data_IF_825562195736
#
_entry.id   IF_825562195736
#
_cell.length_a   1.000
_cell.length_b   1.000
_cell.length_c   1.000
_cell.angle_alpha   90.00
_cell.angle_beta   90.00
_cell.angle_gamma   90.00
#
_symmetry.space_group_name_H-M   'P 1'
#
loop_
_entity.id
_entity.type
_entity.pdbx_description
1 polymer ?
#
# COMPACT_ATOMS: atom_id res chain seq x y z
N UNK A 1 37.23 -16.45 1.98
CA UNK A 1 37.46 -17.60 3.44
C UNK A 1 37.56 -16.80 4.03
N UNK A 2 36.22 -16.82 4.92
CA UNK A 2 35.56 -16.43 6.01
C UNK A 2 34.26 -16.99 6.57
N UNK A 3 35.14 -17.71 7.22
CA UNK A 3 34.15 -18.99 7.40
C UNK A 3 33.57 -18.18 8.54
N UNK A 4 32.29 -17.75 8.80
CA UNK A 4 31.18 -17.65 10.30
C UNK A 4 30.53 -19.08 10.54
N UNK A 5 31.69 -19.49 11.35
CA UNK A 5 31.09 -20.79 11.97
C UNK A 5 29.95 -20.72 13.31
N UNK A 6 28.82 -20.02 12.93
CA UNK A 6 27.58 -20.16 13.57
C UNK A 6 27.01 -21.55 14.01
N UNK A 7 28.36 -22.36 14.62
CA UNK A 7 28.19 -23.74 15.65
C UNK A 7 26.48 -23.30 16.27
N UNK A 8 25.85 -23.74 15.68
CA UNK A 8 24.22 -24.32 16.59
C UNK A 8 24.71 -24.25 18.07
N UNK A 9 24.35 -23.34 18.65
CA UNK A 9 24.28 -23.75 20.86
C UNK A 9 22.48 -23.23 21.03
N UNK A 10 21.69 -24.38 20.20
CA UNK A 10 20.26 -24.39 20.81
C UNK A 10 20.38 -24.98 22.35
N UNK A 11 20.00 -23.67 23.34
CA UNK A 11 19.94 -24.86 24.65
C UNK A 11 18.11 -24.93 24.62
N UNK A 12 18.13 -26.32 25.29
CA UNK A 12 16.60 -26.06 25.72
C UNK A 12 16.01 -25.42 26.73
N UNK A 13 15.49 -24.16 26.58
CA UNK A 13 14.88 -23.19 27.45
C UNK A 13 15.18 -21.95 26.28
N UNK A 14 16.21 -21.60 25.84
CA UNK A 14 16.38 -20.34 25.37
C UNK A 14 16.48 -20.95 23.73
N UNK A 15 16.03 -19.59 22.86
CA UNK A 15 16.35 -19.26 21.31
C UNK A 15 17.79 -18.86 21.46
N UNK A 16 18.33 -18.67 19.97
CA UNK A 16 19.38 -18.21 18.99
C UNK A 16 20.05 -16.85 19.83
N UNK A 17 18.68 -15.95 19.99
CA UNK A 17 19.56 -14.89 20.57
C UNK A 17 19.41 -14.47 22.16
N UNK A 18 19.05 -15.65 22.45
CA UNK A 18 19.72 -16.14 24.31
C UNK A 18 17.99 -15.03 25.18
N UNK A 19 16.76 -15.78 24.55
CA UNK A 19 15.89 -15.63 25.09
C UNK A 19 15.06 -16.63 25.76
N UNK A 20 14.29 -16.22 26.36
CA UNK A 20 13.70 -17.40 27.29
C UNK A 20 12.43 -17.99 26.21
N UNK A 21 11.93 -19.29 26.18
CA UNK A 21 11.29 -19.70 25.15
C UNK A 21 10.31 -20.95 26.49
N UNK A 22 9.06 -20.78 25.68
CA UNK A 22 8.34 -21.34 26.79
C UNK A 22 8.22 -22.75 26.25
N UNK A 23 8.19 -23.22 25.23
CA UNK A 23 7.97 -24.13 24.19
C UNK A 23 8.46 -24.58 23.01
N UNK A 24 9.33 -25.64 22.68
CA UNK A 24 9.29 -26.05 21.44
C UNK A 24 8.02 -27.22 20.65
N UNK A 25 7.71 -26.30 19.45
CA UNK A 25 6.77 -27.44 18.50
C UNK A 25 7.03 -27.98 17.86
N UNK A 26 6.34 -29.21 17.86
CA UNK A 26 6.96 -30.28 16.58
C UNK A 26 5.60 -30.51 15.49
N UNK A 27 5.40 -29.62 14.35
CA UNK A 27 4.57 -29.98 13.89
C UNK A 27 4.31 -31.17 12.86
N UNK A 28 5.39 -31.68 12.99
CA UNK A 28 5.27 -32.89 11.82
C UNK A 28 4.84 -34.53 12.78
N UNK A 29 4.40 -33.95 14.36
CA UNK A 29 3.61 -35.25 15.24
C UNK A 29 2.49 -34.84 15.57
N UNK A 30 1.81 -33.35 14.64
CA UNK A 30 0.47 -32.94 15.13
C UNK A 30 -0.43 -33.24 14.43
N UNK A 31 -1.85 -33.63 15.23
CA UNK A 31 -2.81 -33.96 13.96
C UNK A 31 -3.20 -32.64 13.02
N UNK A 32 -4.24 -33.18 12.48
CA UNK A 32 -4.95 -31.86 11.59
C UNK A 32 -5.51 -31.10 12.40
N UNK A 33 -6.17 -31.73 13.67
CA UNK A 33 -6.76 -30.10 14.81
C UNK A 33 -6.10 -29.19 15.60
N UNK A 34 -4.58 -29.85 15.71
CA UNK A 34 -3.66 -28.90 16.49
C UNK A 34 -2.97 -28.20 15.16
N UNK A 35 -2.97 -28.69 14.23
CA UNK A 35 -2.33 -27.75 13.17
C UNK A 35 -3.20 -26.78 13.24
N UNK A 36 -4.44 -26.63 13.16
CA UNK A 36 -5.57 -25.36 13.04
C UNK A 36 -5.53 -24.48 14.11
N UNK A 37 -5.09 -25.56 15.07
CA UNK A 37 -5.11 -24.31 16.14
C UNK A 37 -3.66 -23.49 16.29
N UNK A 38 -2.61 -23.96 15.75
CA UNK A 38 -1.88 -23.28 15.71
C UNK A 38 -1.83 -22.74 14.33
N UNK A 39 -2.49 -21.97 13.64
CA UNK A 39 -2.91 -21.32 12.57
C UNK A 39 -2.29 -21.98 11.24
N UNK A 40 -2.31 -23.22 11.03
CA UNK A 40 -2.39 -24.30 9.80
C UNK A 40 -2.95 -23.96 8.98
N UNK A 41 -3.64 -23.66 7.93
CA UNK A 41 -4.55 -24.76 6.79
C UNK A 41 -4.17 -25.48 6.07
N UNK A 42 -4.91 -26.52 5.82
CA UNK A 42 -5.12 -27.67 4.61
C UNK A 42 -5.18 -28.15 3.65
N UNK A 43 -4.99 -26.64 2.56
CA UNK A 43 -5.57 -27.05 1.57
C UNK A 43 -4.81 -28.34 0.19
N UNK A 44 -5.65 -29.26 -0.33
CA UNK A 44 -5.41 -30.43 -0.70
C UNK A 44 -4.41 -31.25 0.11
N UNK A 45 -4.97 -31.31 1.48
CA UNK A 45 -3.91 -31.75 2.55
C UNK A 45 -2.42 -31.42 2.53
N UNK A 46 -2.20 -30.10 2.42
CA UNK A 46 -0.96 -29.49 2.42
C UNK A 46 -0.71 -28.88 3.69
N UNK A 47 -0.38 -29.12 4.91
CA UNK A 47 -0.05 -28.14 5.65
C UNK A 47 0.71 -26.48 5.95
N UNK A 48 0.12 -25.61 5.54
CA UNK A 48 0.56 -24.36 5.35
C UNK A 48 -0.04 -23.27 6.32
N UNK A 49 1.33 -22.44 6.73
CA UNK A 49 1.19 -21.50 7.66
C UNK A 49 1.79 -20.02 6.68
N UNK A 50 1.32 -18.62 6.87
CA UNK A 50 2.07 -17.35 6.83
C UNK A 50 3.15 -17.17 7.59
N UNK A 51 3.99 -16.62 7.11
CA UNK A 51 5.04 -16.06 7.57
C UNK A 51 5.38 -14.43 7.29
N UNK A 52 4.66 -13.98 8.67
CA UNK A 52 5.34 -12.42 8.35
C UNK A 52 4.65 -11.33 9.47
N UNK A 53 4.34 -10.09 9.42
CA UNK A 53 4.58 -9.51 10.42
C UNK A 53 3.18 -8.76 9.96
N UNK A 54 2.04 -8.08 10.54
CA UNK A 54 0.53 -7.47 10.08
C UNK A 54 1.11 -6.15 9.90
N UNK A 55 1.98 -6.00 10.20
CA UNK A 55 1.98 -4.54 9.60
C UNK A 55 2.84 -4.12 8.23
N UNK A 56 3.75 -5.33 7.86
CA UNK A 56 4.50 -4.86 6.47
C UNK A 56 3.71 -6.41 5.12
N UNK A 57 2.31 -6.70 5.93
CA UNK A 57 1.53 -7.57 5.17
C UNK A 57 2.59 -8.72 4.76
N UNK A 58 2.05 -9.93 3.91
CA UNK A 58 2.22 -10.99 4.14
C UNK A 58 3.75 -11.23 3.12
N UNK A 59 4.23 -12.22 4.12
CA UNK A 59 5.91 -12.26 3.45
C UNK A 59 6.72 -13.24 2.77
N UNK A 60 5.96 -14.71 3.53
CA UNK A 60 6.29 -15.25 3.04
C UNK A 60 5.18 -16.45 3.70
N UNK A 61 5.30 -17.79 2.63
CA UNK A 61 4.45 -18.94 2.89
C UNK A 61 5.14 -20.06 3.56
N UNK A 62 4.53 -20.88 4.86
CA UNK A 62 5.87 -22.54 4.88
C UNK A 62 4.74 -22.96 4.54
N UNK A 63 5.27 -24.62 3.84
CA UNK A 63 4.55 -25.55 3.78
C UNK A 63 5.47 -26.76 4.65
N UNK A 64 5.00 -27.61 5.70
CA UNK A 64 5.28 -28.53 6.20
C UNK A 64 6.01 -29.93 4.69
N UNK A 65 7.56 -30.20 4.96
CA UNK A 65 8.09 -31.03 4.27
C UNK A 65 8.99 -30.60 3.25
N UNK A 66 9.75 -31.29 2.91
CA UNK A 66 10.80 -30.77 1.44
C UNK A 66 10.38 -31.08 0.06
N UNK A 67 10.05 -32.51 0.22
CA UNK A 67 9.66 -32.86 -1.25
C UNK A 67 8.19 -32.67 -1.27
N UNK A 68 7.56 -31.26 -0.94
CA UNK A 68 6.25 -31.29 -1.73
C UNK A 68 5.63 -31.36 -2.83
N UNK A 69 4.93 -32.36 -3.24
CA UNK A 69 4.29 -32.14 -5.01
C UNK A 69 3.97 -30.67 -5.18
N UNK A 70 4.98 -30.56 -6.63
CA UNK A 70 4.93 -29.10 -6.84
C UNK A 70 3.53 -28.74 -7.50
N UNK A 71 2.50 -29.94 -7.86
CA UNK A 71 1.21 -29.15 -8.21
C UNK A 71 0.80 -29.06 -7.28
N UNK A 72 0.47 -29.63 -6.15
CA UNK A 72 -0.14 -29.45 -4.77
C UNK A 72 0.47 -27.97 -4.50
N UNK A 73 1.34 -27.57 -4.18
CA UNK A 73 2.04 -26.17 -3.91
C UNK A 73 1.87 -25.34 -4.45
N UNK A 74 1.64 -25.48 -5.70
CA UNK A 74 1.06 -24.76 -7.11
C UNK A 74 -0.20 -23.96 -6.75
N UNK A 75 -1.35 -25.09 -6.82
CA UNK A 75 -2.58 -25.17 -6.16
C UNK A 75 -2.65 -24.39 -5.26
N UNK A 76 -2.02 -24.73 -3.87
CA UNK A 76 -2.14 -23.88 -2.23
C UNK A 76 -1.70 -22.44 -2.64
N UNK A 77 -0.43 -22.13 -2.97
CA UNK A 77 -0.34 -21.28 -3.91
C UNK A 77 -1.32 -19.90 -4.39
N UNK A 78 -1.83 -20.59 -5.47
CA UNK A 78 -3.17 -19.98 -6.28
C UNK A 78 -4.14 -19.78 -5.75
N UNK A 79 -4.51 -20.72 -4.19
CA UNK A 79 -5.68 -20.43 -3.91
C UNK A 79 -5.60 -19.59 -2.29
N UNK A 80 -4.46 -19.62 -1.80
CA UNK A 80 -3.90 -18.63 -1.05
C UNK A 80 -4.60 -16.82 -1.39
N UNK A 81 -3.69 -16.55 -2.65
CA UNK A 81 -3.40 -15.92 -3.02
C UNK A 81 -4.94 -15.19 -3.67
N UNK A 82 -5.78 -15.96 -3.99
CA UNK A 82 -7.42 -15.68 -4.13
C UNK A 82 -7.72 -15.18 -2.62
N UNK A 83 -7.91 -15.64 -1.71
CA UNK A 83 -8.57 -15.63 -0.79
C UNK A 83 -8.34 -14.93 0.15
N UNK A 84 -6.89 -14.49 0.09
CA UNK A 84 -6.55 -13.46 0.88
C UNK A 84 -5.47 -11.78 0.33
N UNK A 85 -5.14 -12.27 -0.81
CA UNK A 85 -4.68 -11.10 -1.42
C UNK A 85 -6.01 -10.43 -2.53
N UNK A 86 -7.21 -11.47 -3.37
CA UNK A 86 -7.89 -11.43 -3.97
C UNK A 86 -7.69 -11.28 -5.24
N UNK A 87 -6.45 -12.02 -5.67
CA UNK A 87 -5.91 -11.60 -6.76
C UNK A 87 -6.58 -12.96 -7.72
N UNK A 88 -6.58 -12.66 -9.20
CA UNK A 88 -6.73 -13.16 -9.98
C UNK A 88 -6.45 -14.30 -9.82
N UNK A 89 -7.12 -15.91 -10.60
CA UNK A 89 -6.74 -17.24 -10.72
C UNK A 89 -5.53 -17.53 -11.14
N UNK A 90 -4.29 -17.76 -11.18
CA UNK A 90 -3.25 -17.95 -12.06
C UNK A 90 -3.79 -18.60 -13.58
N UNK A 91 -4.35 -19.60 -13.46
CA UNK A 91 -4.55 -19.84 -14.80
C UNK A 91 -5.97 -18.82 -16.05
N UNK A 92 -6.53 -18.24 -15.22
CA UNK A 92 -7.60 -16.92 -15.51
C UNK A 92 -6.54 -15.54 -15.63
N UNK A 93 -5.48 -15.57 -15.05
CA UNK A 93 -4.95 -14.34 -14.68
C UNK A 93 -4.12 -14.08 -16.43
N UNK A 94 -4.18 -13.28 -17.24
CA UNK A 94 -3.57 -12.99 -18.40
C UNK A 94 -1.99 -12.12 -17.55
N UNK A 95 -1.85 -12.04 -16.11
CA UNK A 95 -0.72 -11.05 -15.87
C UNK A 95 -0.20 -12.64 -15.35
N UNK A 96 1.25 -12.95 -15.76
CA UNK A 96 1.89 -14.32 -15.01
C UNK A 96 2.82 -13.95 -14.22
N UNK A 97 1.74 -14.03 -12.64
CA UNK A 97 1.94 -13.48 -11.73
C UNK A 97 2.60 -14.58 -10.78
N UNK A 98 1.49 -15.70 -10.14
CA UNK A 98 1.80 -16.49 -9.35
C UNK A 98 2.78 -17.82 -10.40
N UNK A 99 2.56 -18.19 -11.40
CA UNK A 99 3.02 -19.36 -12.03
C UNK A 99 4.52 -18.60 -12.74
N UNK A 100 4.75 -17.20 -12.68
CA UNK A 100 5.80 -16.68 -13.30
C UNK A 100 7.06 -16.65 -11.79
N UNK A 101 6.16 -16.38 -10.99
CA UNK A 101 6.92 -16.25 -9.48
C UNK A 101 7.56 -18.15 -9.04
N UNK A 102 6.66 -19.11 -9.21
CA UNK A 102 7.05 -20.50 -9.04
C UNK A 102 7.98 -20.81 -10.09
N UNK A 103 8.02 -20.04 -11.03
CA UNK A 103 9.02 -20.28 -12.26
C UNK A 103 10.55 -19.91 -11.73
N UNK A 104 10.43 -18.26 -11.21
CA UNK A 104 11.75 -17.62 -10.87
C UNK A 104 12.31 -17.48 -9.63
N UNK A 105 11.37 -17.69 -9.06
CA UNK A 105 11.28 -17.66 -7.21
C UNK A 105 11.02 -18.90 -6.98
N UNK A 106 11.95 -20.30 -7.01
CA UNK A 106 11.11 -21.70 -7.09
C UNK A 106 11.39 -21.43 -5.12
N UNK A 107 10.61 -22.33 -4.54
CA UNK A 107 10.01 -22.75 -3.55
C UNK A 107 11.44 -23.52 -2.52
N UNK A 108 12.08 -23.16 -1.46
CA UNK A 108 13.12 -23.30 -0.82
C UNK A 108 13.29 -23.89 0.48
N UNK A 109 13.75 -25.24 0.32
CA UNK A 109 13.93 -26.18 1.31
C UNK A 109 14.65 -25.82 2.35
N UNK A 110 14.02 -25.53 3.76
CA UNK A 110 14.71 -25.63 5.16
C UNK A 110 14.23 -26.35 5.96
N UNK A 111 15.42 -26.09 6.99
CA UNK A 111 15.23 -26.67 8.54
C UNK A 111 14.81 -25.84 9.67
N UNK A 112 13.97 -25.81 10.18
CA UNK A 112 13.74 -24.57 11.06
C UNK A 112 12.56 -25.44 13.10
N UNK A 113 12.93 -24.82 13.52
CA UNK A 113 12.44 -25.41 14.61
C UNK A 113 11.15 -23.93 15.28
N UNK A 114 10.10 -24.49 15.35
CA UNK A 114 8.98 -23.59 15.78
C UNK A 114 8.62 -23.41 17.25
N UNK A 115 8.83 -22.01 17.73
CA UNK A 115 9.53 -21.18 18.92
C UNK A 115 8.04 -21.09 19.08
N UNK A 116 7.67 -21.23 20.23
CA UNK A 116 6.68 -20.59 21.46
C UNK A 116 7.60 -19.68 22.50
N UNK A 117 7.32 -18.22 22.06
CA UNK A 117 8.01 -17.37 23.23
C UNK A 117 7.26 -17.51 24.81
N UNK A 118 8.24 -17.32 25.39
CA UNK A 118 7.78 -17.27 26.78
C UNK A 118 7.03 -16.02 27.12
N UNK A 119 5.59 -15.94 28.11
CA UNK A 119 5.02 -15.31 28.18
C UNK A 119 6.19 -13.75 28.93
N UNK A 120 5.56 -12.16 28.26
CA UNK A 120 6.91 -11.13 28.33
C UNK A 120 7.70 -10.98 27.48
N UNK A 121 8.00 -11.88 26.67
CA UNK A 121 9.34 -11.99 26.18
C UNK A 121 8.88 -10.75 24.69
N UNK A 122 10.01 -9.66 24.66
CA UNK A 122 9.88 -8.79 23.55
C UNK A 122 10.17 -9.50 22.00
N UNK A 123 9.75 -10.58 21.81
CA UNK A 123 9.58 -10.93 20.22
C UNK A 123 9.20 -10.28 19.45
N UNK A 124 7.64 -9.69 19.60
CA UNK A 124 7.32 -8.97 18.74
C UNK A 124 6.09 -8.38 19.41
N UNK A 125 5.29 -7.56 18.83
CA UNK A 125 3.81 -7.01 19.09
C UNK A 125 2.67 -7.64 18.84
N UNK A 126 2.84 -9.10 19.15
CA UNK A 126 1.42 -10.06 19.36
C UNK A 126 1.08 -10.07 20.50
N UNK A 127 -0.20 -9.86 20.74
CA UNK A 127 -0.69 -10.51 21.72
C UNK A 127 -2.04 -11.24 21.32
N UNK A 128 -1.40 -13.08 21.47
CA UNK A 128 -2.65 -14.14 21.57
C UNK A 128 -1.81 -15.26 21.91
N UNK A 129 -3.11 -16.15 21.66
CA UNK A 129 -2.27 -17.57 22.12
C UNK A 129 -1.81 -18.38 21.05
N UNK A 130 -1.17 -19.19 21.35
CA UNK A 130 -0.69 -19.97 20.16
C UNK A 130 0.38 -18.99 19.21
N UNK A 131 0.83 -17.51 19.50
CA UNK A 131 2.05 -17.22 18.64
C UNK A 131 3.34 -17.99 18.49
N UNK A 132 3.75 -18.55 17.55
CA UNK A 132 5.17 -19.01 17.34
C UNK A 132 5.83 -18.08 16.31
N UNK A 133 7.20 -18.45 16.34
CA UNK A 133 8.37 -17.94 15.62
C UNK A 133 8.90 -19.05 14.99
N UNK A 134 9.99 -18.73 13.67
CA UNK A 134 10.64 -19.81 12.99
C UNK A 134 12.00 -19.29 13.07
N UNK A 135 12.96 -20.48 14.42
CA UNK A 135 14.21 -20.36 14.09
C UNK A 135 14.88 -21.06 12.52
N UNK A 136 15.72 -20.60 12.12
CA UNK A 136 16.55 -21.46 11.61
C UNK A 136 17.27 -22.81 11.87
N UNK A 137 17.58 -23.73 11.47
CA UNK A 137 18.25 -25.40 12.06
C UNK A 137 19.03 -26.00 11.08
N UNK A 138 19.51 -26.93 11.51
CA UNK A 138 20.37 -27.59 10.32
C UNK A 138 19.37 -29.19 10.43
N UNK A 139 19.58 -30.19 9.88
CA UNK A 139 19.32 -31.17 9.42
C UNK A 139 19.45 -32.00 11.03
N UNK A 140 20.40 -31.78 11.39
CA UNK A 140 20.94 -32.56 12.66
C UNK A 140 20.17 -31.90 14.08
N UNK A 141 19.81 -31.19 14.10
CA UNK A 141 18.65 -31.00 15.08
C UNK A 141 18.21 -31.76 15.36
N UNK A 142 17.51 -32.33 16.62
CA UNK A 142 16.36 -33.10 16.85
C UNK A 142 15.38 -32.54 17.02
N UNK A 143 14.87 -30.50 16.98
CA UNK A 143 13.42 -30.37 17.29
C UNK A 143 13.68 -29.69 15.73
N UNK A 144 14.40 -29.49 14.91
CA UNK A 144 14.32 -29.23 13.34
C UNK A 144 12.97 -30.09 12.98
N UNK A 145 12.17 -29.58 12.17
CA UNK A 145 11.46 -29.49 11.11
C UNK A 145 11.33 -29.38 9.73
N UNK A 146 11.25 -29.95 8.56
CA UNK A 146 11.89 -29.60 7.47
C UNK A 146 10.56 -29.11 7.02
N UNK A 147 10.92 -28.26 6.17
CA UNK A 147 9.79 -26.51 5.90
C UNK A 147 10.58 -26.29 3.87
N UNK A 148 9.00 -26.36 3.51
CA UNK A 148 9.35 -25.70 2.22
C UNK A 148 9.19 -23.75 2.17
N UNK A 149 9.84 -23.31 1.67
CA UNK A 149 9.45 -21.78 2.22
C UNK A 149 9.15 -21.38 0.81
N UNK A 150 7.97 -20.26 0.26
CA UNK A 150 7.50 -20.39 -0.81
C UNK A 150 7.07 -18.89 -0.94
N UNK A 151 7.73 -18.25 -1.16
CA UNK A 151 7.78 -16.53 -1.23
C UNK A 151 6.93 -15.92 -2.61
N UNK A 152 6.27 -15.46 -2.03
CA UNK A 152 4.79 -14.37 -2.67
C UNK A 152 5.18 -12.93 -2.85
N UNK A 153 6.55 -12.30 -2.12
CA UNK A 153 6.16 -11.09 -1.86
C UNK A 153 7.20 -10.28 -3.38
N UNK A 154 7.83 -10.82 -3.93
CA UNK A 154 7.79 -10.34 -5.59
C UNK A 154 6.46 -10.25 -6.52
N UNK A 155 6.13 -11.44 -6.34
CA UNK A 155 4.64 -10.98 -6.87
C UNK A 155 3.90 -10.13 -6.74
N UNK A 156 3.49 -9.68 -5.39
CA UNK A 156 2.95 -8.58 -4.56
C UNK A 156 2.93 -7.08 -5.20
N UNK A 157 5.05 -7.25 -5.00
CA UNK A 157 5.58 -5.62 -5.66
C UNK A 157 5.32 -5.57 -6.81
N UNK A 158 5.63 -6.83 -7.87
CA UNK A 158 5.20 -6.83 -9.56
C UNK A 158 3.89 -6.24 -9.93
N UNK A 159 2.84 -6.76 -9.16
CA UNK A 159 1.72 -6.49 -9.43
C UNK A 159 1.17 -4.94 -8.77
N UNK A 160 1.30 -4.46 -7.43
CA UNK A 160 1.32 -3.39 -7.34
C UNK A 160 1.99 -2.48 -7.74
N UNK A 161 3.43 -2.94 -8.80
CA UNK A 161 4.08 -2.04 -9.71
C UNK A 161 3.42 -1.80 -10.81
N UNK A 162 2.78 -3.17 -11.31
CA UNK A 162 1.95 -2.83 -12.43
C UNK A 162 0.68 -2.25 -12.71
N UNK A 163 -0.06 -1.77 -11.33
CA UNK A 163 -1.34 -1.33 -11.10
C UNK A 163 -0.87 0.14 -11.10
N UNK A 164 0.19 0.45 -10.67
CA UNK A 164 0.80 1.53 -10.50
C UNK A 164 1.09 2.50 -11.92
N UNK A 165 1.84 1.44 -12.04
CA UNK A 165 1.98 1.92 -14.20
C UNK A 165 1.02 2.14 -15.17
N UNK A 166 -0.30 1.17 -14.85
CA UNK A 166 -1.61 1.28 -15.10
C UNK A 166 -2.29 2.43 -14.89
N UNK A 167 -2.22 2.52 -14.28
CA UNK A 167 -2.52 3.97 -12.84
C UNK A 167 -2.36 5.51 -13.81
N UNK A 168 -0.76 5.34 -14.09
CA UNK A 168 0.14 5.70 -14.45
C UNK A 168 -0.49 6.30 -16.10
N UNK A 169 -0.10 5.14 -16.83
CA UNK A 169 -0.60 5.22 -18.45
C UNK A 169 -2.35 5.59 -18.44
N UNK A 170 -3.14 5.10 -17.52
CA UNK A 170 -4.57 5.83 -17.40
C UNK A 170 -5.22 7.21 -17.16
N UNK A 171 -3.95 7.75 -16.69
CA UNK A 171 -4.04 9.33 -16.29
C UNK A 171 -3.27 9.71 -17.37
N UNK A 172 -2.50 9.39 -17.95
CA UNK A 172 -1.04 10.12 -18.82
C UNK A 172 -2.28 9.90 -20.29
N UNK A 173 -2.39 9.05 -20.70
CA UNK A 173 -3.44 8.69 -22.18
C UNK A 173 -5.10 8.98 -22.69
N UNK A 174 -5.19 9.01 -21.65
CA UNK A 174 -6.76 9.91 -21.36
C UNK A 174 -6.36 11.46 -21.13
N UNK A 175 -5.54 11.60 -21.14
CA UNK A 175 -5.00 13.39 -21.38
C UNK A 175 -3.62 13.53 -21.91
N UNK A 176 -4.00 13.48 -23.28
CA UNK A 176 -3.18 13.66 -24.46
C UNK A 176 -2.20 15.23 -23.96
N UNK A 177 -1.07 15.27 -22.85
CA UNK A 177 -0.13 15.84 -22.50
C UNK A 177 -1.34 17.39 -21.73
N UNK A 178 -2.64 16.93 -21.57
CA UNK A 178 -3.64 18.16 -20.84
C UNK A 178 -3.30 17.82 -19.05
N UNK A 179 -3.06 18.95 -18.71
CA UNK A 179 -2.80 19.05 -17.31
C UNK A 179 -4.71 19.72 -16.67
N UNK A 180 -4.98 19.36 -15.76
CA UNK A 180 -6.14 20.08 -14.82
C UNK A 180 -5.35 21.00 -13.72
N UNK A 181 -5.98 22.33 -14.15
CA UNK A 181 -5.32 23.51 -13.37
C UNK A 181 -6.35 24.20 -13.04
N UNK A 182 -6.25 24.15 -11.58
CA UNK A 182 -7.46 25.01 -10.77
C UNK A 182 -6.55 26.40 -10.54
N UNK A 183 -7.49 27.43 -10.72
CA UNK A 183 -7.26 29.00 -11.02
C UNK A 183 -7.94 29.11 -9.37
N UNK A 184 -7.27 29.40 -8.43
CA UNK A 184 -7.37 30.67 -7.34
C UNK A 184 -6.97 32.08 -7.53
N UNK A 185 -7.80 33.09 -6.67
CA UNK A 185 -7.29 33.87 -6.76
C UNK A 185 -8.57 35.16 -6.05
N UNK A 186 -8.29 36.23 -6.01
CA UNK A 186 -9.52 37.03 -5.41
C UNK A 186 -10.53 37.33 -6.12
N UNK A 187 -11.47 37.37 -6.29
CA UNK A 187 -12.70 37.54 -6.61
C UNK A 187 -13.42 38.96 -7.07
N UNK A 188 -12.04 39.60 -6.62
CA UNK A 188 -12.07 41.06 -6.99
C UNK A 188 -11.04 41.00 -8.47
N UNK A 189 -10.31 39.91 -9.05
CA UNK A 189 -9.85 40.42 -9.59
C UNK A 189 -10.55 38.71 -10.84
N UNK A 190 -12.04 38.98 -11.37
CA UNK A 190 -12.81 38.57 -11.77
C UNK A 190 -12.47 38.06 -13.52
N UNK A 191 -11.96 39.05 -14.03
CA UNK A 191 -11.49 39.52 -15.29
C UNK A 191 -10.18 38.80 -15.37
N UNK A 192 -9.04 38.64 -14.39
CA UNK A 192 -8.11 38.65 -14.94
C UNK A 192 -8.06 36.63 -14.69
N UNK A 193 -8.83 36.55 -13.96
CA UNK A 193 -8.97 34.91 -13.68
C UNK A 193 -9.62 34.18 -14.99
N UNK A 194 -10.58 35.02 -15.88
CA UNK A 194 -11.01 34.87 -16.80
C UNK A 194 -10.48 35.06 -17.69
N UNK A 195 -9.19 35.59 -18.32
CA UNK A 195 -8.46 35.80 -18.93
C UNK A 195 -7.21 34.69 -18.69
N UNK A 196 -6.98 34.22 -17.56
CA UNK A 196 -6.31 33.14 -17.40
C UNK A 196 -7.11 31.68 -17.80
N UNK A 197 -7.78 31.65 -17.07
CA UNK A 197 -9.29 30.94 -18.23
C UNK A 197 -8.75 30.85 -19.94
N UNK A 198 -9.21 31.51 -20.42
CA UNK A 198 -9.60 31.41 -21.47
C UNK A 198 -7.84 31.24 -22.55
N UNK A 199 -6.84 31.47 -21.63
CA UNK A 199 -5.41 31.33 -21.88
C UNK A 199 -4.98 29.94 -21.97
N UNK A 200 -5.13 29.13 -20.48
CA UNK A 200 -5.09 27.65 -20.56
C UNK A 200 -6.08 27.21 -20.76
N UNK A 201 -7.17 27.22 -21.38
CA UNK A 201 -8.13 26.52 -22.22
C UNK A 201 -7.58 26.52 -23.76
N UNK A 202 -6.94 27.50 -23.91
CA UNK A 202 -6.67 28.13 -25.76
C UNK A 202 -5.09 26.84 -25.70
N UNK A 203 -4.93 26.41 -24.41
CA UNK A 203 -3.49 25.24 -24.64
C UNK A 203 -4.15 24.23 -24.81
N UNK A 204 -5.31 23.26 -24.18
CA UNK A 204 -6.08 22.51 -24.34
C UNK A 204 -5.93 22.02 -22.92
N UNK A 205 -5.49 23.20 -21.97
CA UNK A 205 -5.73 22.50 -20.72
C UNK A 205 -6.77 22.70 -19.95
N UNK A 206 -6.96 21.38 -18.97
CA UNK A 206 -8.73 21.17 -18.43
C UNK A 206 -8.78 22.43 -17.38
N UNK A 207 -9.44 23.03 -17.22
CA UNK A 207 -9.06 24.69 -16.35
C UNK A 207 -10.72 24.33 -15.55
N UNK A 208 -10.57 24.56 -13.97
CA UNK A 208 -10.89 24.50 -12.69
C UNK A 208 -11.27 25.39 -11.56
N UNK A 209 -12.16 26.71 -12.66
CA UNK A 209 -11.78 28.29 -12.26
C UNK A 209 -12.99 28.12 -10.99
N UNK A 210 -12.68 29.03 -9.95
CA UNK A 210 -14.52 29.65 -8.86
C UNK A 210 -15.34 29.62 -9.97
N UNK A 211 -16.72 29.36 -9.66
CA UNK A 211 -17.69 29.28 -10.85
C UNK A 211 -18.55 30.33 -10.03
N UNK A 212 -18.73 30.88 -8.99
CA UNK A 212 -19.72 32.28 -8.54
C UNK A 212 -18.64 33.11 -7.98
N UNK A 213 -18.69 34.51 -8.73
CA UNK A 213 -18.04 35.42 -8.27
C UNK A 213 -19.63 36.13 -7.18
N UNK A 214 -19.14 36.18 -5.83
CA UNK A 214 -20.00 36.40 -4.82
C UNK A 214 -20.26 37.88 -4.72
N UNK A 215 -19.35 38.70 -5.74
CA UNK A 215 -19.89 39.92 -5.37
C UNK A 215 -20.72 40.65 -6.48
N UNK A 216 -20.95 39.35 -7.50
CA UNK A 216 -22.24 40.44 -8.54
C UNK A 216 -23.39 39.91 -8.13
N UNK A 217 -24.60 40.77 -8.65
CA UNK A 217 -25.87 40.38 -8.12
C UNK A 217 -26.23 39.32 -8.72
N UNK A 218 -26.46 38.32 -7.97
CA UNK A 218 -27.09 36.75 -8.36
C UNK A 218 -28.83 36.65 -7.49
N UNK A 219 -30.04 35.42 -8.23
CA UNK A 219 -30.92 35.60 -7.04
C UNK A 219 -30.42 34.40 -5.93
N UNK A 220 -29.77 33.72 -6.61
CA UNK A 220 -28.94 32.79 -5.19
C UNK A 220 -28.52 32.99 -4.31
N UNK A 221 -28.29 34.50 -4.18
CA UNK A 221 -27.50 34.65 -2.91
C UNK A 221 -27.87 36.02 -2.82
N UNK A 222 -29.27 36.32 -2.73
CA UNK A 222 -29.35 37.75 -3.26
C UNK A 222 -29.70 38.79 -1.89
N UNK A 223 -29.49 38.12 -0.39
CA UNK A 223 -28.80 39.35 0.64
C UNK A 223 -28.17 38.42 1.38
N UNK A 224 -27.79 39.25 2.19
CA UNK A 224 -26.11 39.12 2.57
C UNK A 224 -26.27 37.34 3.67
N UNK A 225 -27.27 37.27 4.88
CA UNK A 225 -27.72 36.06 4.50
C UNK A 225 -27.09 34.46 4.49
N UNK A 226 -27.51 34.67 3.07
CA UNK A 226 -27.71 33.38 2.34
C UNK A 226 -26.28 33.60 1.42
N UNK A 227 -25.84 34.56 1.54
CA UNK A 227 -24.24 34.73 1.30
C UNK A 227 -23.18 34.01 2.34
N UNK A 228 -23.75 34.21 3.51
CA UNK A 228 -22.80 34.14 4.61
C UNK A 228 -22.82 32.40 4.66
N UNK A 229 -24.42 32.08 4.45
CA UNK A 229 -24.54 30.53 4.76
C UNK A 229 -23.82 29.82 3.25
N UNK A 230 -23.50 30.49 1.93
CA UNK A 230 -22.99 29.55 0.90
C UNK A 230 -21.90 30.03 0.84
N UNK A 231 -21.04 30.07 1.45
CA UNK A 231 -19.08 30.68 0.95
C UNK A 231 -18.81 29.56 1.86
N UNK A 232 -18.80 28.84 2.68
CA UNK A 232 -18.07 27.72 3.40
C UNK A 232 -18.67 26.60 2.05
N UNK A 233 -19.34 26.49 1.37
CA UNK A 233 -19.64 25.34 0.99
C UNK A 233 -18.92 25.44 -0.39
N UNK A 234 -19.00 26.90 -0.95
CA UNK A 234 -18.16 27.04 -2.23
C UNK A 234 -16.41 27.27 -2.06
N UNK A 235 -16.47 27.41 -0.51
CA UNK A 235 -14.95 27.45 -0.27
C UNK A 235 -14.61 25.85 -0.05
N UNK A 236 -15.24 24.86 0.37
CA UNK A 236 -14.97 23.37 -0.07
C UNK A 236 -15.12 22.86 -1.21
N UNK A 237 -16.14 23.39 -2.07
CA UNK A 237 -15.91 22.83 -3.68
C UNK A 237 -15.06 23.12 -4.21
N UNK A 238 -14.18 24.70 -3.58
CA UNK A 238 -12.67 24.77 -4.37
C UNK A 238 -11.67 24.00 -3.74
N UNK A 239 -11.58 23.49 -2.59
CA UNK A 239 -10.64 22.96 -2.02
C UNK A 239 -10.96 21.38 -2.87
N UNK A 240 -11.72 20.94 -3.24
CA UNK A 240 -12.11 19.38 -3.88
C UNK A 240 -11.53 19.73 -5.00
N UNK A 241 -11.79 20.89 -6.28
CA UNK A 241 -10.98 21.43 -7.42
C UNK A 241 -9.68 21.24 -7.37
N UNK A 242 -8.94 21.94 -6.27
CA UNK A 242 -7.88 21.80 -6.18
C UNK A 242 -6.96 20.57 -5.58
N UNK A 243 -7.83 19.34 -5.03
CA UNK A 243 -7.23 18.39 -4.69
C UNK A 243 -7.44 17.74 -6.16
N UNK A 244 -8.53 17.86 -7.18
CA UNK A 244 -9.07 16.74 -8.46
C UNK A 244 -7.43 17.64 -9.12
N UNK A 245 -6.34 19.26 -9.10
CA UNK A 245 -5.55 19.53 -10.08
C UNK A 245 -4.62 18.88 -10.08
N UNK A 246 -3.94 18.77 -11.36
CA UNK A 246 -2.44 18.50 -11.23
C UNK A 246 -1.39 19.74 -10.80
N UNK A 247 -2.04 20.69 -10.84
CA UNK A 247 -1.42 21.97 -10.17
C UNK A 247 -2.76 23.38 -9.98
N UNK A 248 -1.89 24.03 -8.95
CA UNK A 248 -2.48 25.25 -9.05
C UNK A 248 -2.31 26.52 -9.90
N UNK A 249 -2.74 27.18 -10.45
CA UNK A 249 -2.53 28.76 -10.77
C UNK A 249 -3.16 29.64 -9.87
N UNK A 250 -2.21 30.80 -9.11
CA UNK A 250 -2.75 31.85 -8.65
C UNK A 250 -2.62 32.82 -9.36
N UNK A 251 -4.09 33.45 -9.26
CA UNK A 251 -4.34 35.08 -9.93
C UNK A 251 -3.84 36.46 -9.10
N UNK A 252 -2.87 36.75 -9.29
CA UNK A 252 -2.71 37.89 -8.20
C UNK A 252 -1.90 39.25 -8.52
N UNK A 253 -3.05 39.78 -9.45
CA UNK A 253 -1.96 41.18 -10.07
C UNK A 253 -1.33 42.03 -8.64
N UNK A 254 -0.84 42.56 -9.09
CA UNK A 254 0.22 43.26 -8.46
C UNK A 254 0.81 42.87 -7.05
N UNK A 255 0.71 41.27 -6.95
CA UNK A 255 0.61 40.37 -6.00
C UNK A 255 -0.35 40.54 -4.53
N UNK A 256 -0.83 40.56 -5.04
CA UNK A 256 -2.26 40.82 -4.44
C UNK A 256 -2.73 39.57 -3.79
N UNK A 257 -2.74 38.95 -3.06
CA UNK A 257 -3.23 37.89 -2.21
C UNK A 257 -3.83 37.66 -1.00
N UNK A 258 -5.19 37.67 -1.13
CA UNK A 258 -6.13 37.81 0.56
C UNK A 258 -6.40 36.46 1.05
N UNK A 259 -6.67 36.74 2.24
CA UNK A 259 -6.61 35.30 3.15
C UNK A 259 -7.48 33.38 2.81
N UNK A 260 -8.51 34.29 1.75
CA UNK A 260 -9.31 32.87 1.01
C UNK A 260 -8.01 31.96 0.44
N UNK A 261 -7.43 32.76 -0.73
CA UNK A 261 -6.68 32.27 -1.66
C UNK A 261 -5.27 32.21 -1.08
N UNK A 262 -4.94 33.04 0.56
CA UNK A 262 -3.58 32.21 1.27
C UNK A 262 -4.43 30.67 1.34
N UNK A 263 -5.26 30.39 2.23
CA UNK A 263 -5.95 29.08 2.75
C UNK A 263 -6.17 28.06 1.32
N UNK A 264 -6.41 28.82 0.60
CA UNK A 264 -6.23 27.65 -0.85
C UNK A 264 -4.59 27.23 -1.25
N UNK A 265 -3.90 28.12 -1.24
CA UNK A 265 -2.62 28.34 -1.47
C UNK A 265 -1.85 26.60 -0.37
N UNK A 266 -2.13 27.58 0.69
CA UNK A 266 -1.25 26.16 2.11
C UNK A 266 -2.30 25.10 1.57
N UNK A 267 -3.52 24.73 1.28
CA UNK A 267 -4.18 23.35 0.74
C UNK A 267 -3.25 22.84 -0.33
N UNK A 268 -2.66 23.63 -1.50
CA UNK A 268 -2.20 23.03 -2.46
C UNK A 268 -1.08 22.59 -1.86
N UNK A 269 -0.36 23.42 -1.38
CA UNK A 269 1.07 22.84 -0.71
C UNK A 269 1.12 21.63 0.31
N UNK A 270 -0.23 21.47 0.96
CA UNK A 270 -0.45 20.27 2.07
C UNK A 270 -0.55 19.32 0.82
N UNK A 271 -1.46 19.48 0.20
CA UNK A 271 -1.39 18.25 -1.12
C UNK A 271 -0.21 18.24 -1.86
N UNK A 272 0.71 18.62 -1.71
CA UNK A 272 2.17 18.92 -2.83
C UNK A 272 1.61 19.12 -4.03
N UNK A 273 0.92 20.13 -4.32
CA UNK A 273 0.30 20.43 -5.65
C UNK A 273 1.23 21.71 -5.60
N UNK A 274 1.91 21.99 -6.96
CA UNK A 274 2.72 22.96 -7.60
C UNK A 274 2.04 23.91 -7.93
N UNK A 275 2.41 25.16 -7.05
CA UNK A 275 2.26 26.40 -7.50
C UNK A 275 2.57 27.48 -8.08
N UNK A 276 1.93 28.47 -9.44
CA UNK A 276 2.21 29.42 -10.00
C UNK A 276 1.54 30.26 -10.04
N UNK A 277 2.34 31.38 -10.05
CA UNK A 277 1.46 32.77 -10.18
C UNK A 277 1.18 33.46 -11.76
N UNK A 278 0.07 34.11 -11.80
CA UNK A 278 -0.23 35.13 -12.76
C UNK A 278 -0.52 36.45 -12.41
N UNK A 279 -0.18 37.46 -13.70
CA UNK A 279 0.39 37.10 -14.26
C UNK A 279 1.78 36.32 -13.81
N UNK A 280 3.09 36.21 -14.62
CA UNK A 280 4.22 36.23 -14.21
C UNK A 280 5.12 37.55 -13.92
N UNK A 281 5.67 37.56 -12.53
CA UNK A 281 5.99 38.10 -11.99
C UNK A 281 7.49 38.58 -12.83
N UNK A 282 7.68 39.30 -13.95
CA UNK A 282 8.80 39.77 -14.44
C UNK A 282 10.21 40.13 -13.27
#
# INVERSE_FOLDING_TARGET
>A
MTDTDTSTHFVPALDQLGNTIEAVWKPATATPTELAEHGFEQPYGLPVTWLGNEDDGLTAYVALGHQVDRRRLLATANRIARSTEGWANAIDDPTPGVLFTVLNHPPVEKWAVFVEPAEGTEVSHWPGDGAWYLESATADDPAATPITVFDLQPVRDDIHRLHRQVEHLRTRQGRRGRRIIAICGSTRFWAEMAQANAHLTARGHIVLAPGFNLKAPNGLWADETAREQLKPELDALHRDKIRLADEVLVVAPGGYIGDSTRAEIDHAHRLRRPVRYWPRNS
#
